data_IF_801073313097
#
_entry.id   IF_801073313097
#
_cell.length_a   1.000
_cell.length_b   1.000
_cell.length_c   1.000
_cell.angle_alpha   90.00
_cell.angle_beta   90.00
_cell.angle_gamma   90.00
#
_symmetry.space_group_name_H-M   'P 1'
#
loop_
_entity.id
_entity.type
_entity.pdbx_description
1 polymer ?
#
# COMPACT_ATOMS: atom_id res chain seq x y z
N UNK A 1 11.67 18.32 -32.23
CA UNK A 1 10.29 17.93 -31.80
C UNK A 1 10.05 16.86 -31.77
N UNK A 2 10.63 16.11 -32.51
CA UNK A 2 10.26 14.25 -32.57
C UNK A 2 10.53 13.43 -31.31
N UNK A 3 11.29 13.70 -30.82
CA UNK A 3 12.33 13.07 -29.73
C UNK A 3 11.30 13.27 -28.49
N UNK A 4 10.65 14.67 -28.16
CA UNK A 4 9.68 14.66 -26.63
C UNK A 4 8.17 14.04 -27.37
N UNK A 5 7.69 13.89 -28.46
CA UNK A 5 6.22 13.38 -28.36
C UNK A 5 6.84 11.39 -28.07
N UNK A 6 8.20 11.03 -28.56
CA UNK A 6 8.63 9.48 -28.27
C UNK A 6 8.19 9.29 -26.74
N UNK A 7 9.04 10.48 -25.94
CA UNK A 7 9.41 10.41 -24.89
C UNK A 7 7.87 10.61 -24.03
N UNK A 8 6.95 11.38 -24.41
CA UNK A 8 5.51 11.22 -23.52
C UNK A 8 4.59 10.12 -23.82
N UNK A 9 4.75 9.20 -25.27
CA UNK A 9 4.04 8.29 -25.41
C UNK A 9 5.04 7.04 -24.41
N UNK A 10 6.56 7.19 -24.35
CA UNK A 10 7.02 5.99 -23.71
C UNK A 10 7.04 6.26 -22.02
N UNK A 11 6.76 7.58 -21.48
CA UNK A 11 6.57 7.90 -20.40
C UNK A 11 4.88 7.11 -19.94
N UNK A 12 3.93 7.28 -20.90
CA UNK A 12 2.50 7.11 -20.89
C UNK A 12 2.60 5.28 -20.69
N UNK A 13 2.92 5.13 -21.69
CA UNK A 13 3.28 3.31 -21.61
C UNK A 13 3.57 2.94 -20.01
N UNK A 14 4.76 3.39 -19.84
CA UNK A 14 5.05 2.79 -18.95
C UNK A 14 4.24 3.10 -17.44
N UNK A 15 3.18 4.34 -17.27
CA UNK A 15 2.60 4.47 -16.45
C UNK A 15 1.23 3.22 -16.35
N UNK A 16 0.86 2.71 -17.94
CA UNK A 16 -0.56 2.25 -17.84
C UNK A 16 -0.04 0.95 -17.48
N UNK A 17 1.21 0.29 -17.72
CA UNK A 17 1.77 -0.65 -17.12
C UNK A 17 2.06 -1.04 -16.05
N UNK A 18 2.26 -0.23 -14.87
CA UNK A 18 2.09 -0.39 -14.02
C UNK A 18 0.61 -0.83 -13.50
N UNK A 19 -0.16 -0.13 -13.63
CA UNK A 19 -1.39 -0.20 -12.79
C UNK A 19 -2.63 -1.39 -13.32
N UNK A 20 -2.09 -1.74 -14.55
CA UNK A 20 -2.51 -2.87 -14.86
C UNK A 20 -1.72 -4.39 -13.97
N UNK A 21 -0.31 -4.15 -14.12
CA UNK A 21 0.07 -5.24 -12.90
C UNK A 21 -0.68 -5.46 -11.72
N UNK A 22 -1.00 -3.58 -10.94
CA UNK A 22 -1.48 -4.12 -9.69
C UNK A 22 -2.70 -4.85 -9.52
N UNK A 23 -3.76 -4.64 -10.98
CA UNK A 23 -5.05 -5.39 -11.02
C UNK A 23 -4.94 -6.28 -10.55
N UNK A 24 -4.55 -6.70 -12.13
CA UNK A 24 -3.93 -8.49 -11.84
C UNK A 24 -3.65 -8.81 -10.84
N UNK A 25 -2.80 -8.33 -9.57
CA UNK A 25 -2.18 -9.03 -8.49
C UNK A 25 -3.55 -9.21 -7.63
N UNK A 26 -4.17 -8.06 -7.48
CA UNK A 26 -5.25 -7.78 -6.62
C UNK A 26 -6.37 -8.80 -7.01
N UNK A 27 -6.81 -8.99 -8.27
CA UNK A 27 -7.99 -10.12 -8.38
C UNK A 27 -7.18 -11.30 -7.50
N UNK A 28 -5.98 -11.46 -8.38
CA UNK A 28 -5.32 -13.02 -7.70
C UNK A 28 -5.58 -13.06 -6.19
N UNK A 29 -4.64 -12.06 -5.26
CA UNK A 29 -4.74 -12.12 -3.92
C UNK A 29 -6.08 -11.88 -3.12
N UNK A 30 -7.45 -11.00 -4.10
CA UNK A 30 -9.05 -11.72 -3.50
C UNK A 30 -9.23 -12.87 -3.78
N UNK A 31 -9.12 -13.75 -5.08
CA UNK A 31 -9.12 -15.09 -5.27
C UNK A 31 -8.49 -15.71 -3.99
N UNK A 32 -7.23 -15.86 -3.67
CA UNK A 32 -6.56 -16.68 -2.74
C UNK A 32 -7.41 -16.39 -1.88
N UNK A 33 -7.69 -14.78 -0.74
CA UNK A 33 -7.99 -15.11 0.09
C UNK A 33 -9.77 -15.59 0.74
N UNK A 34 -10.59 -15.56 -0.56
CA UNK A 34 -11.62 -15.97 -1.12
C UNK A 34 -11.64 -18.01 -0.74
N UNK A 35 -10.70 -18.48 -0.94
CA UNK A 35 -10.40 -19.70 -1.63
C UNK A 35 -9.88 -20.41 0.04
N UNK A 36 -9.49 -19.13 1.24
CA UNK A 36 -8.82 -19.53 2.42
C UNK A 36 -7.48 -19.81 1.74
N UNK A 37 -6.83 -19.89 1.00
CA UNK A 37 -5.02 -19.92 0.28
C UNK A 37 -4.76 -19.22 1.80
N UNK A 38 -4.47 -17.94 2.05
CA UNK A 38 -4.44 -16.63 2.64
C UNK A 38 -5.32 -16.39 4.24
N UNK A 39 -4.22 -15.97 4.83
CA UNK A 39 -4.94 -15.37 5.97
C UNK A 39 -4.30 -14.33 6.68
N UNK A 40 -4.44 -13.33 7.72
CA UNK A 40 -3.60 -12.34 8.46
C UNK A 40 -2.53 -12.47 8.20
N UNK A 41 -1.52 -12.07 8.33
CA UNK A 41 -1.94 -10.39 7.84
C UNK A 41 -1.66 -10.22 6.11
N UNK A 42 -1.57 -11.80 5.60
CA UNK A 42 -1.59 -11.67 4.25
C UNK A 42 -2.66 -11.47 3.04
N UNK A 43 -2.62 -11.45 2.03
CA UNK A 43 -4.22 -10.98 1.11
C UNK A 43 -3.88 -9.47 0.75
N UNK A 44 -5.36 -9.68 0.68
CA UNK A 44 -5.98 -8.04 -0.08
C UNK A 44 -6.74 -7.71 1.20
N UNK A 45 -6.63 -6.31 0.77
CA UNK A 45 -7.28 -4.88 2.26
C UNK A 45 -7.69 -3.97 1.60
N UNK A 46 -8.77 -3.63 1.79
CA UNK A 46 -9.43 -2.21 0.86
C UNK A 46 -10.38 -1.26 1.81
N UNK A 47 -10.09 -0.13 1.90
CA UNK A 47 -10.90 0.78 2.48
C UNK A 47 -9.81 1.99 2.12
N UNK A 48 -10.18 3.11 3.29
CA UNK A 48 -9.49 4.29 3.08
C UNK A 48 -8.28 4.85 3.46
N UNK A 49 -7.38 5.98 3.11
CA UNK A 49 -6.57 6.32 3.87
C UNK A 49 -7.12 7.98 4.18
N UNK A 50 -6.42 8.85 5.35
CA UNK A 50 -6.35 10.17 5.52
C UNK A 50 -5.45 10.79 5.78
N UNK A 51 -5.65 12.12 6.02
CA UNK A 51 -4.19 12.98 6.65
C UNK A 51 -4.93 13.78 7.55
N UNK A 52 -4.78 14.16 8.80
CA UNK A 52 -5.04 15.06 9.42
C UNK A 52 -4.32 16.58 9.26
N UNK A 53 -3.23 16.61 8.51
CA UNK A 53 -2.59 17.76 8.52
C UNK A 53 -3.47 18.67 6.98
N UNK A 54 -3.77 17.86 6.18
CA UNK A 54 -4.78 18.77 5.04
C UNK A 54 -5.54 18.48 4.40
N UNK A 55 -6.30 17.33 5.46
CA UNK A 55 -7.75 17.17 4.89
C UNK A 55 -7.84 16.05 3.90
N UNK A 56 -6.55 15.70 3.14
CA UNK A 56 -7.16 14.78 1.80
C UNK A 56 -7.08 13.90 2.27
N UNK A 57 -8.15 13.09 1.79
CA UNK A 57 -8.70 11.00 1.47
C UNK A 57 -8.71 11.05 0.58
N UNK A 58 -8.87 9.45 0.49
CA UNK A 58 -8.76 8.81 -0.53
C UNK A 58 -9.31 7.05 -0.60
N UNK A 59 -9.60 6.50 -1.27
CA UNK A 59 -9.39 5.01 -1.56
C UNK A 59 -8.09 4.45 -1.13
N UNK A 60 -8.11 3.43 -0.26
CA UNK A 60 -6.48 2.80 -0.62
C UNK A 60 -7.25 1.02 -0.43
N UNK A 61 -6.23 0.44 -1.65
CA UNK A 61 -5.61 -1.15 -1.37
C UNK A 61 -4.43 -1.64 -1.02
N UNK A 62 -4.46 -2.63 0.11
CA UNK A 62 -2.96 -3.10 -0.06
C UNK A 62 -2.67 -4.80 0.01
N UNK A 63 -1.76 -5.03 -0.67
CA UNK A 63 -1.78 -6.33 -1.07
C UNK A 63 -0.55 -6.88 -0.31
N UNK A 64 -0.66 -7.71 0.68
CA UNK A 64 0.45 -8.43 1.88
C UNK A 64 0.96 -9.87 1.52
N UNK A 65 1.87 -9.60 1.63
CA UNK A 65 2.87 -10.78 0.76
C UNK A 65 4.49 -11.37 1.82
N UNK A 66 4.53 -12.74 1.80
CA UNK A 66 5.85 -12.80 2.08
C UNK A 66 6.67 -12.10 1.58
N UNK A 67 7.43 -11.59 3.04
CA UNK A 67 8.72 -11.01 2.70
C UNK A 67 9.83 -12.26 2.48
N UNK A 68 11.04 -11.97 1.34
CA UNK A 68 11.89 -12.74 1.58
C UNK A 68 13.02 -12.67 2.67
N UNK A 69 12.91 -10.96 3.54
CA UNK A 69 13.37 -10.81 4.76
C UNK A 69 13.03 -11.50 5.68
N UNK A 70 13.57 -11.75 7.08
CA UNK A 70 12.98 -12.77 8.28
C UNK A 70 11.94 -11.32 8.42
N UNK A 71 11.38 -11.86 9.21
CA UNK A 71 10.26 -10.71 9.90
C UNK A 71 10.15 -10.06 9.45
N UNK A 72 10.01 -9.39 8.20
CA UNK A 72 9.30 -8.46 7.54
C UNK A 72 7.89 -9.05 6.79
N UNK A 73 7.12 -7.83 5.93
CA UNK A 73 6.03 -8.17 5.10
C UNK A 73 6.37 -7.30 4.05
N UNK A 74 5.87 -7.69 3.15
CA UNK A 74 6.08 -6.89 1.78
C UNK A 74 4.89 -6.78 1.15
N UNK A 75 4.15 -5.33 1.61
CA UNK A 75 3.10 -4.70 1.09
C UNK A 75 3.26 -4.11 -0.68
N UNK A 76 2.14 -3.97 -1.00
CA UNK A 76 1.97 -3.05 -2.33
C UNK A 76 0.55 -2.66 -1.94
N UNK A 77 0.70 -1.08 -1.90
CA UNK A 77 -0.25 0.09 -2.22
C UNK A 77 -0.84 0.06 -3.45
N UNK A 78 -1.91 0.80 -3.36
CA UNK A 78 -2.74 1.40 -4.36
C UNK A 78 -3.17 2.44 -3.46
N UNK A 79 -2.86 3.72 -3.48
CA UNK A 79 -3.69 4.57 -3.33
C UNK A 79 -4.49 5.82 -4.58
N UNK A 80 -5.78 6.48 -4.40
CA UNK A 80 -6.47 6.82 -5.40
C UNK A 80 -6.74 8.82 -4.42
N UNK A 81 -6.61 9.26 -4.66
CA UNK A 81 -6.56 10.97 -4.55
C UNK A 81 -7.79 11.86 -5.41
N UNK A 82 -8.89 11.64 -5.15
CA UNK A 82 -9.89 12.18 -5.77
C UNK A 82 -10.18 11.48 -6.83
N UNK A 83 -10.89 12.02 -8.21
CA UNK A 83 -11.19 11.32 -8.89
C UNK A 83 -10.64 10.56 -10.37
N UNK A 84 -9.29 11.37 -9.94
CA UNK A 84 -8.06 11.48 -11.03
C UNK A 84 -6.65 11.09 -10.96
N UNK A 85 -6.39 11.01 -9.67
CA UNK A 85 -5.06 10.66 -9.67
C UNK A 85 -4.89 9.50 -8.91
N UNK A 86 -3.88 8.89 -8.71
CA UNK A 86 -3.59 6.93 -8.57
C UNK A 86 -2.19 7.14 -8.74
N UNK A 87 -1.82 5.87 -7.47
CA UNK A 87 -0.64 5.75 -7.16
C UNK A 87 -0.34 4.53 -6.61
N UNK A 88 0.55 3.79 -7.12
CA UNK A 88 1.00 2.88 -6.19
C UNK A 88 2.50 2.78 -5.70
N UNK A 89 2.60 1.68 -4.56
CA UNK A 89 3.84 2.35 -4.11
C UNK A 89 4.47 0.80 -3.40
N UNK A 90 5.75 0.00 -3.23
CA UNK A 90 5.72 -1.24 -2.10
C UNK A 90 6.69 -0.61 -1.57
N UNK A 91 6.38 -1.26 -0.36
CA UNK A 91 7.41 -1.11 0.94
C UNK A 91 7.14 -2.84 1.64
N UNK A 92 7.96 -2.53 2.17
CA UNK A 92 9.36 -4.01 3.16
C UNK A 92 9.28 -3.67 4.64
N UNK A 93 8.47 -3.84 5.85
CA UNK A 93 8.45 -3.44 6.75
C UNK A 93 8.49 -4.78 7.79
N UNK A 94 9.15 -4.27 8.59
CA UNK A 94 9.19 -5.22 10.05
C UNK A 94 7.97 -5.79 10.58
N UNK A 95 7.65 -6.83 10.92
CA UNK A 95 6.58 -7.01 11.75
C UNK A 95 6.43 -8.30 12.79
N UNK A 96 5.77 -9.11 13.62
CA UNK A 96 5.40 -9.52 14.38
C UNK A 96 4.02 -9.60 14.71
N UNK A 97 3.84 -11.39 15.24
CA UNK A 97 2.73 -11.87 15.57
C UNK A 97 2.60 -11.82 17.03
N UNK A 98 1.70 -10.52 17.32
CA UNK A 98 1.13 -10.61 18.96
C UNK A 98 -0.08 -11.20 19.42
N UNK A 99 -0.32 -12.80 19.59
CA UNK A 99 -1.34 -13.96 19.59
C UNK A 99 -2.39 -13.43 18.71
N UNK A 100 -3.43 -12.63 18.98
CA UNK A 100 -4.93 -12.68 17.90
C UNK A 100 -4.32 -11.75 16.54
N UNK A 101 -2.87 -11.16 16.58
CA UNK A 101 -3.19 -10.22 15.57
C UNK A 101 -1.78 -9.65 15.31
N UNK A 102 -0.88 -8.90 14.62
CA UNK A 102 0.07 -8.63 13.95
C UNK A 102 0.75 -7.54 14.38
N UNK A 103 1.36 -6.91 14.53
CA UNK A 103 1.88 -5.26 15.07
C UNK A 103 3.22 -5.26 13.86
N UNK A 104 2.98 -4.33 12.94
CA UNK A 104 3.82 -3.91 11.50
C UNK A 104 4.64 -2.51 11.99
N UNK A 105 5.51 -2.44 12.19
CA UNK A 105 5.88 -1.17 12.84
C UNK A 105 7.51 -0.74 12.26
N UNK A 106 7.60 0.03 10.95
CA UNK A 106 9.21 0.28 10.70
C UNK A 106 8.69 2.07 9.63
N UNK A 107 10.27 1.85 9.25
CA UNK A 107 10.36 3.27 8.88
C UNK A 107 11.11 3.22 7.10
N UNK A 108 10.49 4.12 6.15
CA UNK A 108 10.80 4.15 4.69
C UNK A 108 11.64 5.26 4.21
N UNK A 109 12.98 5.53 3.90
CA UNK A 109 13.15 6.34 3.00
C UNK A 109 12.68 6.99 1.98
N UNK A 110 11.84 7.70 1.55
CA UNK A 110 11.61 7.78 0.06
C UNK A 110 12.14 9.05 -0.42
N UNK A 111 13.82 9.49 -0.41
CA UNK A 111 14.34 10.46 -0.64
C UNK A 111 14.23 11.61 -0.86
N UNK A 112 14.07 12.70 -1.85
CA UNK A 112 13.01 14.05 -1.46
C UNK A 112 11.91 13.88 -0.90
N UNK A 113 11.29 12.93 -0.60
CA UNK A 113 10.17 13.02 -0.40
C UNK A 113 9.82 13.16 1.50
N UNK A 114 10.93 12.84 1.93
CA UNK A 114 11.41 12.28 3.39
C UNK A 114 11.30 10.86 3.92
N UNK A 115 11.49 10.47 5.09
CA UNK A 115 10.99 9.60 5.84
C UNK A 115 9.41 9.49 6.45
N UNK A 116 9.33 8.34 5.79
CA UNK A 116 8.16 7.96 6.39
C UNK A 116 7.77 6.95 7.03
N UNK A 117 7.05 7.02 8.65
CA UNK A 117 7.10 6.00 9.59
C UNK A 117 5.45 5.56 9.43
N UNK A 118 5.46 4.07 9.63
CA UNK A 118 4.41 3.11 9.45
C UNK A 118 3.89 2.07 11.07
N UNK A 119 2.88 2.86 11.39
CA UNK A 119 2.83 1.83 12.77
C UNK A 119 1.30 1.20 12.14
N UNK A 120 1.31 -0.25 11.57
CA UNK A 120 -0.24 -1.06 11.54
C UNK A 120 -0.46 -2.08 12.58
N UNK A 121 -1.63 -2.24 13.18
CA UNK A 121 -2.22 -3.08 13.88
C UNK A 121 -2.84 -4.35 12.66
N UNK A 122 -3.14 -5.65 12.82
CA UNK A 122 -3.34 -6.35 11.26
C UNK A 122 -4.11 -7.44 12.45
N UNK A 123 -5.81 -7.61 12.21
CA UNK A 123 -6.26 -8.54 12.76
C UNK A 123 -6.78 -9.65 11.42
N UNK A 124 -7.33 -11.25 11.93
CA UNK A 124 -8.44 -11.27 10.67
C UNK A 124 -8.94 -10.78 10.08
N UNK A 125 -10.07 -9.38 10.15
CA UNK A 125 -10.66 -8.75 9.12
C UNK A 125 -10.60 -7.24 9.36
N UNK A 126 -9.83 -6.58 9.71
CA UNK A 126 -9.35 -5.17 10.09
C UNK A 126 -7.65 -4.78 9.88
N UNK A 127 -7.46 -4.07 8.91
CA UNK A 127 -5.84 -3.60 9.31
C UNK A 127 -6.10 -1.88 9.67
N UNK A 128 -6.19 -1.42 10.55
CA UNK A 128 -5.31 -0.28 11.05
C UNK A 128 -3.73 0.19 10.97
N UNK A 129 -3.86 1.83 10.43
CA UNK A 129 -2.47 2.18 10.64
C UNK A 129 -2.19 3.73 10.84
N UNK A 130 -1.53 3.76 11.14
CA UNK A 130 -1.16 5.49 11.15
C UNK A 130 0.33 5.52 10.42
N UNK A 131 0.49 6.57 9.68
CA UNK A 131 1.56 6.75 9.27
C UNK A 131 2.18 8.27 9.84
N UNK A 132 3.25 8.53 9.22
CA UNK A 132 3.65 9.86 9.69
C UNK A 132 5.17 10.34 9.01
N UNK A 133 5.01 11.64 8.28
CA UNK A 133 6.43 12.02 7.32
C UNK A 133 7.43 12.88 8.32
N UNK A 134 8.64 13.76 7.62
CA UNK A 134 9.51 14.32 8.19
C UNK A 134 9.15 15.57 8.30
N UNK A 135 8.12 15.91 7.44
CA UNK A 135 7.73 17.18 7.33
C UNK A 135 6.05 17.45 7.82
N UNK A 136 6.26 16.47 9.45
CA UNK A 136 4.88 16.72 9.84
C UNK A 136 3.20 15.96 9.72
N UNK A 137 3.63 15.62 8.30
CA UNK A 137 2.16 15.15 8.02
C UNK A 137 1.81 13.49 8.55
N UNK A 138 0.65 13.47 9.54
CA UNK A 138 -0.05 12.36 10.08
C UNK A 138 -1.46 12.32 9.22
N UNK A 139 -1.55 10.45 8.94
CA UNK A 139 -2.44 10.10 8.66
C UNK A 139 -2.88 8.89 8.80
N UNK A 140 -3.79 8.15 8.48
CA UNK A 140 -4.23 6.92 9.00
C UNK A 140 -4.99 6.31 7.78
N UNK A 141 -4.53 4.60 8.00
CA UNK A 141 -5.04 4.05 7.20
C UNK A 141 -6.20 3.23 7.91
N UNK A 142 -7.18 3.21 7.36
CA UNK A 142 -8.60 1.90 7.77
C UNK A 142 -9.11 0.98 6.60
N UNK A 143 -8.81 -0.30 6.80
CA UNK A 143 -8.85 -1.17 5.70
C UNK A 143 -9.67 -2.24 6.28
N UNK A 144 -10.57 -3.33 5.72
CA UNK A 144 -10.98 -4.51 5.83
C UNK A 144 -10.80 -5.29 4.90
N UNK A 145 -11.01 -6.68 5.14
CA UNK A 145 -11.08 -7.20 3.74
C UNK A 145 -11.99 -7.07 2.94
N UNK A 146 -12.06 -7.20 1.02
CA UNK A 146 -13.00 -7.00 0.57
C UNK A 146 -13.67 -7.75 0.27
#
# INVERSE_FOLDING_TARGET
MSSLRILFAVVSALILCQCSSFENEWAQSVADYQSGRVTAPFGPWQGNWSTITNNHTGGLRAIVKPSPKKDHYAFRYHATWGVLFQGSYSVDFPGKKQGGYYVIEGDKSLGLFGKFGHKATVTNSSFMAKYSNDNGDLGSFSLRRP
#
